data_IF_501856877413
#
_entry.id   IF_501856877413
#
_cell.length_a   1.000
_cell.length_b   1.000
_cell.length_c   1.000
_cell.angle_alpha   90.00
_cell.angle_beta   90.00
_cell.angle_gamma   90.00
#
_symmetry.space_group_name_H-M   'P 1'
#
loop_
_entity.id
_entity.type
_entity.pdbx_description
1 polymer ?
#
# COMPACT_ATOMS: atom_id res chain seq x y z
N UNK A 1 5.66 -16.61 10.73
CA UNK A 1 4.58 -15.27 10.98
C UNK A 1 5.72 -14.05 10.48
N UNK A 2 5.11 -13.28 9.77
CA UNK A 2 5.80 -11.94 9.41
C UNK A 2 5.53 -11.01 10.40
N UNK A 3 6.35 -10.14 10.94
CA UNK A 3 6.22 -9.23 11.90
C UNK A 3 5.53 -7.92 11.19
N UNK A 4 4.07 -7.96 11.91
CA UNK A 4 3.28 -6.78 11.24
C UNK A 4 3.88 -5.36 11.45
N UNK A 5 4.24 -4.73 10.86
CA UNK A 5 4.79 -3.46 11.06
C UNK A 5 3.68 -2.40 10.95
N UNK A 6 3.52 -1.61 12.10
CA UNK A 6 2.21 -1.09 12.25
C UNK A 6 2.25 0.31 11.33
N UNK A 7 1.85 0.59 10.34
CA UNK A 7 1.41 1.78 9.39
C UNK A 7 0.38 2.97 9.50
N UNK A 8 0.82 3.51 8.58
CA UNK A 8 -0.53 4.69 8.21
C UNK A 8 -1.31 4.70 7.76
N UNK A 9 -2.58 4.91 7.14
CA UNK A 9 -3.39 5.08 6.11
C UNK A 9 -3.87 6.23 5.41
N UNK A 10 -3.17 6.68 4.47
CA UNK A 10 -4.03 7.90 4.04
C UNK A 10 -5.08 7.81 3.20
N UNK A 11 -6.11 8.65 2.79
CA UNK A 11 -6.84 8.70 2.44
C UNK A 11 -7.72 9.86 2.00
N UNK A 12 -8.00 10.33 0.95
CA UNK A 12 -9.19 11.45 0.50
C UNK A 12 -10.34 11.20 1.50
N UNK A 13 -10.90 9.82 1.41
CA UNK A 13 -12.04 9.87 2.20
C UNK A 13 -12.17 10.40 3.74
N UNK A 14 -12.17 11.74 4.09
CA UNK A 14 -12.66 12.11 4.94
C UNK A 14 -13.43 11.63 6.11
N UNK A 15 -14.97 10.88 6.00
CA UNK A 15 -15.62 10.33 6.90
C UNK A 15 -14.49 9.44 7.75
N UNK A 16 -13.33 8.62 6.95
CA UNK A 16 -13.05 7.32 7.32
C UNK A 16 -12.00 7.90 8.20
N UNK A 17 -11.78 8.81 8.61
CA UNK A 17 -10.66 9.45 9.67
C UNK A 17 -11.17 9.27 10.95
N UNK A 18 -12.73 9.49 11.26
CA UNK A 18 -13.54 9.35 12.19
C UNK A 18 -13.77 7.70 12.85
N UNK A 19 -13.67 6.93 12.11
CA UNK A 19 -14.23 5.75 12.39
C UNK A 19 -13.30 5.02 13.66
N UNK A 20 -12.18 5.36 13.89
CA UNK A 20 -11.61 5.18 15.18
C UNK A 20 -11.74 5.85 16.22
N UNK A 21 -13.02 7.05 16.08
CA UNK A 21 -13.25 7.74 17.41
C UNK A 21 -15.03 7.57 17.40
N UNK A 22 -15.29 7.34 16.13
CA UNK A 22 -16.88 6.75 16.63
C UNK A 22 -17.36 5.78 17.20
N UNK A 23 -18.20 6.35 18.28
CA UNK A 23 -19.33 5.36 19.21
C UNK A 23 -19.92 4.13 18.36
N UNK A 24 -19.84 3.15 17.50
CA UNK A 24 -21.12 2.63 17.18
C UNK A 24 -21.28 1.05 17.85
N UNK A 25 -22.72 0.38 17.27
CA UNK A 25 -23.15 -0.77 17.81
C UNK A 25 -22.38 -1.79 17.00
N UNK A 26 -21.83 -2.35 17.98
CA UNK A 26 -20.86 -3.81 17.77
C UNK A 26 -21.44 -4.84 16.83
N UNK A 27 -22.56 -4.70 16.57
CA UNK A 27 -23.07 -5.60 15.89
C UNK A 27 -23.56 -5.06 14.59
N UNK A 28 -23.39 -3.99 14.21
CA UNK A 28 -23.38 -3.24 13.15
C UNK A 28 -22.69 -3.70 11.69
N UNK A 29 -22.98 -3.52 10.45
CA UNK A 29 -21.64 -4.34 9.40
C UNK A 29 -20.91 -2.45 9.36
N UNK A 30 -20.93 -1.53 9.58
CA UNK A 30 -20.41 -0.67 9.37
C UNK A 30 -18.95 -0.35 10.20
N UNK A 31 -19.12 -0.99 11.02
CA UNK A 31 -18.02 -0.70 11.91
C UNK A 31 -16.69 -2.34 11.93
N UNK A 32 -17.45 -3.24 11.76
CA UNK A 32 -16.83 -4.54 11.31
C UNK A 32 -15.85 -4.41 10.35
N UNK A 33 -16.23 -3.99 9.12
CA UNK A 33 -14.91 -3.70 8.28
C UNK A 33 -13.45 -3.03 8.63
N UNK A 34 -14.50 -1.92 9.39
CA UNK A 34 -13.14 -0.98 9.78
C UNK A 34 -12.24 -1.20 10.83
N UNK A 35 -12.70 -1.92 11.48
CA UNK A 35 -12.08 -2.50 12.64
C UNK A 35 -10.94 -3.25 12.91
N UNK A 36 -11.30 -4.81 11.40
CA UNK A 36 -10.59 -5.18 11.07
C UNK A 36 -8.99 -4.81 10.56
N UNK A 37 -9.41 -3.64 9.98
CA UNK A 37 -8.27 -2.55 9.27
C UNK A 37 -7.26 -2.36 10.68
N UNK A 38 -8.11 -1.92 11.17
CA UNK A 38 -7.83 -0.54 12.61
C UNK A 38 -6.60 -1.63 13.27
N UNK A 39 -6.93 -2.95 13.44
CA UNK A 39 -6.40 -4.33 14.36
C UNK A 39 -4.24 -4.24 13.60
N UNK A 40 -3.62 -3.26 12.11
CA UNK A 40 -2.92 -3.78 11.75
C UNK A 40 -2.44 -1.98 11.45
N UNK A 41 -2.98 -1.10 11.56
CA UNK A 41 -2.85 0.06 11.54
C UNK A 41 -2.46 1.11 12.09
N UNK A 42 -1.91 2.41 12.86
CA UNK A 42 -1.79 3.11 14.15
C UNK A 42 -3.17 3.80 13.73
N UNK A 43 -3.55 4.07 12.21
CA UNK A 43 -4.77 4.86 12.06
C UNK A 43 -4.79 5.65 10.83
N UNK A 44 -5.97 6.00 10.52
CA UNK A 44 -6.39 6.38 9.06
C UNK A 44 -6.13 8.14 8.53
N UNK A 45 -5.41 8.72 8.33
CA UNK A 45 -5.08 10.31 8.16
C UNK A 45 -5.50 10.82 6.43
N UNK A 46 -6.68 11.56 6.68
CA UNK A 46 -6.71 12.59 5.40
C UNK A 46 -6.23 13.08 5.04
N UNK A 47 -5.94 13.03 3.22
CA UNK A 47 -4.92 13.79 3.22
C UNK A 47 -5.77 14.42 1.42
N UNK A 48 -5.56 15.62 1.24
CA UNK A 48 -6.41 16.32 0.01
C UNK A 48 -6.70 15.13 -1.04
N UNK A 49 -7.85 15.22 -1.55
CA UNK A 49 -8.10 14.53 -3.29
C UNK A 49 -6.42 14.71 -4.53
N UNK A 50 -6.46 16.07 -4.19
CA UNK A 50 -4.98 16.88 -5.30
C UNK A 50 -3.71 16.05 -5.13
N UNK A 51 -3.44 15.62 -3.46
CA UNK A 51 -2.25 15.19 -3.37
C UNK A 51 -2.37 13.36 -2.85
N UNK A 52 -3.72 13.08 -3.86
CA UNK A 52 -3.61 11.60 -3.44
C UNK A 52 -3.77 10.79 -5.01
N UNK A 53 -2.93 11.63 -5.83
CA UNK A 53 -3.22 11.53 -7.17
C UNK A 53 -2.67 10.17 -7.36
N UNK A 54 -1.99 9.74 -6.97
CA UNK A 54 -0.91 8.08 -7.35
C UNK A 54 -2.28 7.29 -6.94
N UNK A 55 -2.80 6.93 -5.65
CA UNK A 55 -3.98 6.04 -5.52
C UNK A 55 -5.33 6.22 -6.36
N UNK A 56 -5.57 7.90 -6.90
CA UNK A 56 -6.55 8.04 -7.79
C UNK A 56 -6.53 7.17 -8.98
N UNK A 57 -5.62 7.01 -9.83
CA UNK A 57 -4.55 6.53 -10.79
C UNK A 57 -4.90 5.14 -10.69
N UNK A 58 -4.00 4.79 -9.82
CA UNK A 58 -4.64 3.36 -9.46
C UNK A 58 -6.17 2.47 -9.07
N UNK A 59 -6.76 3.71 -8.84
CA UNK A 59 -7.75 3.03 -8.34
C UNK A 59 -9.19 3.10 -9.47
N UNK A 60 -8.71 4.31 -10.50
CA UNK A 60 -9.00 3.71 -11.90
C UNK A 60 -8.52 3.00 -12.93
N UNK A 61 -7.33 2.44 -12.74
CA UNK A 61 -7.15 1.82 -13.56
C UNK A 61 -7.57 0.49 -14.08
N UNK A 62 -7.96 0.23 -15.38
CA UNK A 62 -8.69 -1.25 -16.08
C UNK A 62 -7.48 -1.91 -15.46
N UNK A 63 -7.70 -2.92 -14.76
CA UNK A 63 -6.71 -4.12 -14.56
C UNK A 63 -6.42 -4.88 -14.89
N UNK A 64 -7.87 -5.26 -16.31
CA UNK A 64 -8.04 -6.38 -17.35
C UNK A 64 -7.04 -5.51 -18.33
N UNK A 65 -7.24 -4.55 -18.86
CA UNK A 65 -6.48 -3.84 -20.11
C UNK A 65 -4.94 -3.55 -19.46
N UNK A 66 -4.99 -3.65 -18.51
CA UNK A 66 -3.32 -3.62 -18.12
C UNK A 66 -2.47 -5.07 -18.04
N UNK A 67 -3.56 -6.01 -17.30
CA UNK A 67 -2.79 -7.22 -17.75
C UNK A 67 -2.41 -7.93 -18.97
N UNK A 68 -3.22 -7.24 -19.74
CA UNK A 68 -3.34 -7.95 -21.32
C UNK A 68 -2.05 -6.95 -21.98
N UNK A 69 -2.24 -5.42 -21.65
CA UNK A 69 -1.38 -5.15 -21.89
C UNK A 69 0.24 -5.51 -21.55
N UNK A 70 0.42 -5.50 -20.26
CA UNK A 70 1.72 -5.62 -19.81
C UNK A 70 2.31 -7.68 -20.05
N UNK A 71 3.35 -7.67 -20.46
CA UNK A 71 4.10 -9.13 -20.55
C UNK A 71 5.24 -9.24 -19.05
N UNK A 72 4.58 -10.00 -18.60
CA UNK A 72 5.19 -9.86 -17.20
C UNK A 72 6.48 -10.70 -17.06
N UNK A 73 6.60 -11.63 -17.98
CA UNK A 73 7.42 -12.45 -17.74
C UNK A 73 9.00 -11.87 -18.57
N UNK A 74 8.94 -10.87 -19.23
CA UNK A 74 9.61 -10.23 -19.78
C UNK A 74 9.87 -9.12 -19.00
N UNK A 75 9.22 -8.35 -18.16
CA UNK A 75 9.82 -7.41 -16.92
C UNK A 75 10.56 -8.06 -15.78
N UNK A 76 9.84 -9.09 -15.49
CA UNK A 76 10.25 -10.44 -14.30
C UNK A 76 11.66 -10.49 -15.12
N UNK A 77 12.27 -10.97 -16.40
CA UNK A 77 13.34 -10.92 -16.57
C UNK A 77 14.18 -9.63 -16.84
N UNK A 78 13.89 -8.82 -17.24
CA UNK A 78 14.68 -7.26 -17.10
C UNK A 78 14.88 -7.19 -15.26
N UNK A 79 14.02 -6.98 -14.86
CA UNK A 79 14.11 -6.99 -13.07
C UNK A 79 15.16 -7.52 -12.79
N UNK A 80 15.38 -9.03 -12.62
CA UNK A 80 16.62 -9.76 -12.40
C UNK A 80 18.11 -9.30 -13.06
N UNK A 81 18.38 -8.83 -14.48
CA UNK A 81 19.45 -8.18 -14.74
C UNK A 81 19.50 -6.76 -14.55
N UNK A 82 18.82 -6.14 -13.93
CA UNK A 82 18.78 -4.32 -13.62
C UNK A 82 19.59 -4.34 -13.00
N UNK A 83 20.85 -3.39 -12.74
CA UNK A 83 21.53 -3.01 -12.06
C UNK A 83 21.31 -2.02 -10.49
N UNK A 84 20.60 -0.98 -11.44
CA UNK A 84 19.94 -0.26 -10.04
C UNK A 84 18.96 -1.12 -8.85
N UNK A 85 17.87 -2.23 -9.52
CA UNK A 85 17.28 -2.70 -8.82
C UNK A 85 18.03 -3.93 -7.72
N UNK A 86 19.03 -4.55 -8.34
CA UNK A 86 20.89 -5.20 -7.32
C UNK A 86 21.16 -4.08 -6.18
N UNK A 87 21.22 -2.89 -7.01
CA UNK A 87 22.04 -1.83 -5.52
C UNK A 87 20.52 -1.64 -4.97
N UNK A 88 19.63 -1.37 -5.05
CA UNK A 88 18.48 -1.36 -3.90
C UNK A 88 18.04 -2.91 -3.03
N UNK A 89 18.62 -3.79 -3.40
CA UNK A 89 18.70 -5.03 -2.66
C UNK A 89 19.55 -5.62 -1.32
N UNK A 90 20.68 -4.44 -1.76
CA UNK A 90 21.84 -4.24 -0.83
C UNK A 90 21.23 -3.84 0.73
N UNK A 91 21.12 -4.85 1.47
CA UNK A 91 20.57 -4.39 2.98
C UNK A 91 21.21 -3.11 3.85
N UNK A 92 22.12 -1.78 2.96
CA UNK A 92 22.70 -0.91 3.57
C UNK A 92 21.29 0.45 3.07
N UNK A 93 21.02 0.44 1.84
CA UNK A 93 19.40 0.96 1.81
C UNK A 93 18.45 0.51 2.37
N UNK A 94 17.48 1.55 3.29
CA UNK A 94 16.61 1.18 3.92
C UNK A 94 15.61 0.66 3.27
N UNK A 95 15.36 0.43 2.24
CA UNK A 95 13.92 0.12 1.13
C UNK A 95 14.23 -1.38 1.45
N UNK A 96 12.85 -1.82 1.97
CA UNK A 96 12.60 -3.40 1.90
C UNK A 96 11.71 -3.81 0.67
N UNK A 97 12.55 -4.74 -0.44
CA UNK A 97 11.73 -4.99 -1.29
C UNK A 97 10.62 -5.91 -0.63
N UNK A 98 9.58 -5.75 -0.99
CA UNK A 98 8.34 -6.66 -0.97
C UNK A 98 8.39 -7.79 -2.14
N UNK A 99 8.66 -9.07 -2.40
CA UNK A 99 8.38 -9.72 -3.46
C UNK A 99 6.46 -10.46 -3.45
N UNK A 100 5.95 -9.76 -3.65
CA UNK A 100 4.33 -10.52 -3.96
C UNK A 100 4.05 -10.92 -5.68
N UNK A 101 3.96 -12.60 -5.31
CA UNK A 101 3.50 -12.89 -6.64
C UNK A 101 4.08 -12.75 -8.13
N UNK A 102 5.45 -12.68 -8.23
CA UNK A 102 6.35 -11.63 -9.57
C UNK A 102 6.55 -10.63 -9.68
N UNK A 103 5.82 -9.40 -8.24
CA UNK A 103 5.84 -8.04 -8.83
C UNK A 103 6.26 -7.52 -7.86
N UNK A 104 8.01 -6.51 -7.96
CA UNK A 104 8.33 -6.06 -6.93
C UNK A 104 7.97 -4.48 -7.35
N UNK A 105 7.48 -4.45 -5.78
CA UNK A 105 7.34 -2.94 -5.65
C UNK A 105 8.11 -2.39 -4.44
N UNK A 106 8.07 -0.75 -5.10
CA UNK A 106 9.22 0.05 -4.15
C UNK A 106 8.35 0.72 -3.08
N UNK A 107 8.36 0.45 -1.93
CA UNK A 107 7.64 1.14 -1.15
C UNK A 107 8.88 1.95 0.29
N UNK A 108 8.95 3.65 0.29
CA UNK A 108 10.26 4.17 1.23
C UNK A 108 9.47 4.59 2.38
N UNK A 109 10.36 3.51 3.51
CA UNK A 109 10.34 3.36 5.05
C UNK A 109 10.41 4.93 5.53
N UNK A 110 9.65 5.43 5.62
CA UNK A 110 9.90 6.96 6.10
C UNK A 110 10.38 6.83 7.74
N UNK A 111 11.75 6.52 7.97
CA UNK A 111 12.19 6.48 9.58
C UNK A 111 11.78 8.10 10.20
N UNK A 112 11.11 7.68 11.06
CA UNK A 112 10.43 9.27 11.71
C UNK A 112 11.18 8.97 13.27
N UNK A 113 12.53 9.81 12.84
CA UNK A 113 12.79 10.30 14.38
C UNK A 113 11.68 10.91 14.56
#
# INVERSE_FOLDING_TARGET
MKEVRQFTVFTDHKPLTYVSRASFDPYSREIRHPDYVLQFTNGIRHVKGSDNIDADCLSRTDVEAVTKAVHFHSFSGAQKTDSELQEFRNPICRYKLVTLNNLVALYKEFSQR
#
